data_IF_158132900279
#
_entry.id   IF_158132900279
#
_cell.length_a   1.000
_cell.length_b   1.000
_cell.length_c   1.000
_cell.angle_alpha   90.00
_cell.angle_beta   90.00
_cell.angle_gamma   90.00
#
_symmetry.space_group_name_H-M   'P 1'
#
loop_
_entity.id
_entity.type
_entity.pdbx_description
1 polymer ?
#
# COMPACT_ATOMS: atom_id res chain seq x y z
N UNK A 1 0.75 5.42 7.96
CA UNK A 1 0.91 4.64 9.53
C UNK A 1 -0.38 4.19 9.94
N UNK A 2 -0.86 5.78 9.97
CA UNK A 2 -2.66 5.44 10.97
C UNK A 2 -3.23 4.36 11.15
N UNK A 3 -3.19 3.57 9.82
CA UNK A 3 -3.94 2.41 9.49
C UNK A 3 -3.53 1.36 10.19
N UNK A 4 -2.01 1.23 10.44
CA UNK A 4 -1.46 0.16 10.81
C UNK A 4 -0.79 0.08 12.71
N UNK A 5 -0.98 1.25 12.84
CA UNK A 5 -0.76 1.60 14.39
C UNK A 5 -2.10 1.07 15.41
N UNK A 6 -3.19 1.12 15.34
CA UNK A 6 -4.19 0.66 15.97
C UNK A 6 -4.18 -1.02 15.65
N UNK A 7 -4.02 -1.70 15.18
CA UNK A 7 -3.44 -2.80 15.09
C UNK A 7 -2.07 -3.10 15.16
N UNK A 8 -1.22 -2.63 15.50
CA UNK A 8 0.23 -2.99 16.41
C UNK A 8 -0.12 -2.70 17.76
N UNK A 9 -0.91 -1.63 18.41
CA UNK A 9 -1.43 -2.09 19.62
C UNK A 9 -2.15 -2.63 20.83
N UNK A 10 -2.99 -3.08 19.58
CA UNK A 10 -4.15 -4.38 19.93
C UNK A 10 -2.76 -5.45 20.09
N UNK A 11 -1.97 -5.89 18.88
CA UNK A 11 -1.35 -6.91 18.62
C UNK A 11 -0.29 -6.91 19.87
N UNK A 12 0.34 -5.58 20.75
CA UNK A 12 1.41 -5.32 21.56
C UNK A 12 0.34 -5.63 23.20
N UNK A 13 -0.84 -5.31 22.77
CA UNK A 13 -1.42 -5.52 24.31
C UNK A 13 -1.83 -7.39 24.53
N UNK A 14 -1.98 -7.60 23.24
CA UNK A 14 -2.65 -8.94 23.39
C UNK A 14 -1.24 -10.01 23.54
N UNK A 15 -0.17 -9.47 23.39
CA UNK A 15 1.94 -10.07 23.55
C UNK A 15 2.05 -10.78 21.86
N UNK A 16 0.92 -10.71 21.06
CA UNK A 16 1.63 -11.48 20.02
C UNK A 16 2.85 -11.74 19.36
N UNK A 17 3.86 -12.08 19.51
CA UNK A 17 5.21 -12.58 19.24
C UNK A 17 5.04 -13.08 17.48
N UNK A 18 6.82 -13.12 17.20
CA UNK A 18 7.31 -13.53 16.25
C UNK A 18 7.12 -12.35 14.67
N UNK A 19 7.14 -12.88 13.67
CA UNK A 19 7.17 -11.73 12.19
C UNK A 19 5.96 -11.65 11.86
N UNK A 20 5.74 -10.57 11.15
CA UNK A 20 4.19 -10.16 10.67
C UNK A 20 4.66 -9.28 9.58
N UNK A 21 4.32 -9.42 8.11
CA UNK A 21 4.08 -8.13 7.83
C UNK A 21 2.95 -6.92 8.03
N UNK A 22 3.72 -6.01 8.51
CA UNK A 22 2.80 -5.14 9.24
C UNK A 22 2.85 -3.94 7.62
N UNK A 23 1.59 -4.23 6.55
CA UNK A 23 1.05 -3.61 5.33
C UNK A 23 0.00 -3.46 5.46
N UNK A 24 -0.55 -2.46 4.92
CA UNK A 24 -2.72 -2.54 4.18
C UNK A 24 -1.83 -3.76 2.92
N UNK A 25 -3.44 -4.72 3.01
CA UNK A 25 -3.63 -5.60 2.61
C UNK A 25 -3.86 -5.01 0.94
N UNK A 26 -3.47 -6.32 -0.10
CA UNK A 26 -3.49 -5.42 -1.35
C UNK A 26 -2.11 -4.55 -1.84
N UNK A 27 -1.39 -5.18 -2.52
CA UNK A 27 -0.33 -3.80 -3.15
C UNK A 27 -0.98 -2.67 -4.02
N UNK A 28 -0.29 -1.43 -4.07
CA UNK A 28 -0.88 0.07 -4.77
C UNK A 28 0.54 -0.48 -5.52
N UNK A 29 0.58 0.77 -6.86
CA UNK A 29 1.39 1.00 -7.62
C UNK A 29 1.79 2.57 -7.32
N UNK A 30 2.83 3.05 -7.93
CA UNK A 30 3.10 4.57 -7.88
C UNK A 30 2.35 5.62 -8.56
N UNK A 31 1.88 4.94 -9.85
CA UNK A 31 0.77 5.45 -11.07
C UNK A 31 -0.25 5.64 -10.16
N UNK A 32 -0.99 4.98 -9.05
CA UNK A 32 -2.18 4.19 -8.49
C UNK A 32 -2.35 5.96 -7.56
N UNK A 33 -0.91 5.89 -6.85
CA UNK A 33 -0.95 6.86 -5.88
C UNK A 33 -0.76 8.09 -6.59
N UNK A 34 -0.81 8.09 -7.71
CA UNK A 34 -0.60 9.54 -8.71
C UNK A 34 -1.73 9.98 -9.20
N UNK A 35 -2.38 9.11 -9.43
CA UNK A 35 -4.02 9.46 -9.90
C UNK A 35 -4.63 9.87 -8.54
N UNK A 36 -4.72 9.13 -7.47
CA UNK A 36 -5.62 9.40 -6.05
C UNK A 36 -5.19 10.90 -5.80
N UNK A 37 -3.52 11.13 -5.61
CA UNK A 37 -3.27 12.58 -5.68
C UNK A 37 -3.93 13.95 -6.16
N UNK A 38 -4.10 13.16 -7.98
CA UNK A 38 -4.41 14.60 -8.93
C UNK A 38 -6.01 14.10 -8.30
N UNK A 39 -6.55 13.66 -7.66
CA UNK A 39 -8.43 13.45 -7.56
C UNK A 39 -8.04 14.38 -6.43
N UNK A 40 -7.43 14.09 -5.13
CA UNK A 40 -7.92 14.68 -4.16
C UNK A 40 -7.01 15.43 -3.49
N UNK A 41 -6.10 15.88 -3.98
CA UNK A 41 -5.19 16.73 -3.68
C UNK A 41 -4.41 18.15 -4.38
N UNK A 42 -4.68 17.50 -6.18
CA UNK A 42 -3.93 18.37 -6.72
C UNK A 42 -4.74 18.33 -8.33
N UNK A 43 -5.59 18.54 -8.47
CA UNK A 43 -6.12 18.82 -10.43
C UNK A 43 -5.21 18.91 -11.26
N UNK A 44 -4.72 19.82 -11.31
CA UNK A 44 -3.70 20.61 -12.10
C UNK A 44 -2.10 19.37 -11.85
N UNK A 45 -2.10 18.77 -11.66
CA UNK A 45 -0.86 17.97 -11.78
C UNK A 45 0.11 17.57 -12.83
N UNK A 46 1.40 18.32 -12.54
CA UNK A 46 1.82 18.70 -13.86
C UNK A 46 2.25 16.54 -14.51
N UNK A 47 2.42 17.09 -15.96
CA UNK A 47 2.34 16.10 -17.02
C UNK A 47 3.38 14.91 -16.30
N UNK A 48 3.81 13.87 -15.98
CA UNK A 48 4.28 12.45 -16.05
C UNK A 48 4.25 11.58 -16.99
N UNK A 49 5.69 10.92 -16.99
CA UNK A 49 5.83 9.88 -17.80
C UNK A 49 5.83 8.64 -16.73
N UNK A 50 5.01 7.28 -17.11
CA UNK A 50 5.13 6.19 -16.42
C UNK A 50 6.56 5.26 -17.20
N UNK A 51 7.44 5.16 -16.63
CA UNK A 51 9.02 4.04 -16.53
C UNK A 51 8.29 2.95 -16.76
N UNK A 52 8.50 2.47 -17.99
CA UNK A 52 8.71 1.07 -18.25
C UNK A 52 9.69 0.00 -17.26
N UNK A 53 9.11 -0.91 -17.34
CA UNK A 53 10.51 -1.91 -16.12
C UNK A 53 11.36 -2.63 -17.00
N UNK A 54 10.78 -2.19 -18.44
CA UNK A 54 12.50 -3.07 -19.50
C UNK A 54 12.87 -2.11 -19.82
N UNK A 55 12.49 -0.71 -19.72
CA UNK A 55 13.71 0.45 -19.89
C UNK A 55 14.65 0.30 -19.38
N UNK A 56 15.89 0.74 -19.90
CA UNK A 56 17.20 1.24 -19.40
C UNK A 56 17.04 1.92 -18.19
N UNK A 57 16.42 3.00 -17.73
CA UNK A 57 16.00 3.30 -16.40
C UNK A 57 14.92 2.46 -15.58
N UNK A 58 13.96 1.89 -16.34
CA UNK A 58 13.23 0.77 -15.12
C UNK A 58 14.19 -0.09 -14.87
N UNK A 59 14.83 -0.91 -15.71
CA UNK A 59 15.77 -1.83 -14.76
C UNK A 59 17.03 -1.25 -14.07
N UNK A 60 17.50 -0.30 -13.99
CA UNK A 60 18.32 0.44 -12.86
C UNK A 60 17.45 0.73 -11.51
N UNK A 61 16.07 1.13 -11.91
CA UNK A 61 15.13 1.45 -10.60
C UNK A 61 15.01 0.19 -9.99
N UNK A 62 14.75 -1.26 -10.93
CA UNK A 62 14.69 -2.31 -10.02
C UNK A 62 15.72 -3.25 -9.87
N UNK A 63 17.14 -2.54 -10.01
CA UNK A 63 17.87 -3.13 -9.20
C UNK A 63 18.55 -2.81 -8.27
N UNK A 64 17.95 -1.13 -8.04
CA UNK A 64 18.14 -0.15 -6.91
C UNK A 64 17.20 -0.09 -5.85
N UNK A 65 16.19 -0.49 -6.36
CA UNK A 65 15.19 -0.15 -5.43
C UNK A 65 14.39 -1.42 -4.85
N UNK A 66 13.83 -1.86 -3.73
CA UNK A 66 13.27 -3.02 -3.49
C UNK A 66 11.74 -2.15 -4.02
N UNK A 67 11.05 -3.66 -4.58
CA UNK A 67 10.35 -3.31 -5.09
C UNK A 67 9.21 -4.96 -4.81
N UNK A 68 8.08 -4.53 -4.02
CA UNK A 68 7.45 -6.32 -3.62
C UNK A 68 6.08 -6.10 -3.08
N UNK A 69 5.50 -7.30 -3.04
CA UNK A 69 4.15 -6.84 -2.56
C UNK A 69 4.30 -8.49 -0.81
N UNK A 70 3.83 -8.17 0.25
CA UNK A 70 3.84 -8.58 0.94
C UNK A 70 2.54 -9.48 1.47
N UNK A 71 2.41 -10.23 1.83
CA UNK A 71 1.36 -11.08 2.40
C UNK A 71 0.76 -10.91 3.39
N UNK A 72 -0.51 -10.27 3.53
CA UNK A 72 -1.07 -9.49 4.73
C UNK A 72 -1.92 -10.44 5.58
N UNK A 73 -2.12 -12.07 5.24
CA UNK A 73 -2.89 -12.57 5.59
C UNK A 73 -3.32 -13.00 6.92
N UNK A 74 -1.82 -13.02 7.54
CA UNK A 74 -1.65 -13.32 9.08
C UNK A 74 -2.36 -12.21 9.51
N UNK A 75 -1.91 -10.58 9.31
CA UNK A 75 -2.51 -9.62 10.26
C UNK A 75 -3.70 -9.62 9.48
N UNK A 76 -4.85 -9.74 8.71
CA UNK A 76 -6.02 -9.61 8.88
C UNK A 76 -6.54 -10.80 9.38
N UNK A 77 -6.09 -11.98 10.00
CA UNK A 77 -6.62 -13.08 11.07
C UNK A 77 -6.52 -12.59 12.24
N UNK A 78 -5.48 -11.81 12.67
CA UNK A 78 -5.28 -11.41 13.82
C UNK A 78 -5.90 -9.84 14.19
N UNK A 79 -6.03 -9.37 12.88
CA UNK A 79 -6.98 -8.09 13.48
C UNK A 79 -7.74 -7.89 12.66
N UNK A 80 -8.76 -8.66 12.68
CA UNK A 80 -10.16 -8.48 11.54
C UNK A 80 -10.92 -7.15 11.83
N UNK A 81 -10.62 -6.27 12.59
CA UNK A 81 -11.02 -5.11 12.50
C UNK A 81 -10.49 -3.59 12.68
N UNK A 82 -9.18 -4.44 11.34
CA UNK A 82 -7.97 -3.20 10.78
C UNK A 82 -9.04 -2.22 10.11
N UNK A 83 -9.29 -0.93 10.54
CA UNK A 83 -9.89 0.14 9.91
C UNK A 83 -8.58 0.79 8.84
N UNK A 84 -8.71 0.03 7.91
CA UNK A 84 -7.95 0.70 6.57
C UNK A 84 -8.94 2.22 6.23
N UNK A 85 -8.06 3.05 6.46
CA UNK A 85 -8.72 4.23 5.92
C UNK A 85 -9.70 4.23 4.87
N UNK A 86 -10.57 5.25 4.90
CA UNK A 86 -11.50 5.53 3.91
C UNK A 86 -11.41 5.92 2.51
N UNK A 87 -10.06 6.08 2.31
CA UNK A 87 -9.32 6.35 1.04
C UNK A 87 -8.74 4.93 0.75
N UNK A 88 -7.85 4.30 1.25
CA UNK A 88 -7.47 2.81 0.68
C UNK A 88 -8.57 1.83 0.17
N UNK A 89 -9.47 2.19 1.20
CA UNK A 89 -10.54 0.82 1.31
C UNK A 89 -11.58 1.82 -0.42
N UNK A 90 -11.58 2.56 -0.58
CA UNK A 90 -12.31 3.47 -1.86
C UNK A 90 -11.54 2.73 -3.25
N UNK A 91 -10.59 2.59 -3.17
CA UNK A 91 -9.69 2.44 -4.24
C UNK A 91 -9.64 0.84 -4.31
N UNK A 92 -9.54 -0.08 -3.31
CA UNK A 92 -9.61 -1.49 -3.17
C UNK A 92 -11.18 -1.79 -4.14
N UNK A 93 -12.13 -1.20 -3.72
CA UNK A 93 -13.15 -2.00 -4.11
C UNK A 93 -13.26 -1.31 -5.78
N UNK A 94 -12.69 -0.43 -6.39
CA UNK A 94 -12.89 -0.23 -7.54
C UNK A 94 -11.90 -0.95 -8.64
N UNK A 95 -11.11 -1.71 -7.85
CA UNK A 95 -10.61 -2.91 -8.29
C UNK A 95 -11.68 -4.35 -9.09
N UNK A 96 -12.82 -4.29 -8.87
CA UNK A 96 -13.78 -4.78 -9.09
C UNK A 96 -14.87 -4.61 -10.40
N UNK A 97 -14.03 -3.50 -11.16
CA UNK A 97 -14.81 -3.39 -12.46
C UNK A 97 -14.09 -3.70 -13.64
#
# INVERSE_FOLDING_TARGET
>A
LDDCVPALLDLMEKRVGGNLNLVNPEPISLTQILELYKEIVCPDLHHYEVVDATSGKGLELCATKGNCTLDASKLEELCPGLLISFLVKRYQETLVK
#
